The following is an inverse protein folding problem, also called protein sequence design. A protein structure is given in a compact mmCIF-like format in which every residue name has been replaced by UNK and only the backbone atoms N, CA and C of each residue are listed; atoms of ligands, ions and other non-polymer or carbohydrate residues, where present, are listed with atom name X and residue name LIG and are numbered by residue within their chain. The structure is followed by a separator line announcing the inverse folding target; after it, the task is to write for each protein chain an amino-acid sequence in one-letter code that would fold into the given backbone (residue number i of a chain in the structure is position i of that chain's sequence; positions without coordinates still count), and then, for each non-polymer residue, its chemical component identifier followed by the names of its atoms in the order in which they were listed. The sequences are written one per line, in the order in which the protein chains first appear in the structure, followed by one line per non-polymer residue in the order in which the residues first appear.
data_IF_945495502919
#
_entry.id   IF_945495502919
#
_cell.length_a   1.000
_cell.length_b   1.000
_cell.length_c   1.000
_cell.angle_alpha   90.00
_cell.angle_beta   90.00
_cell.angle_gamma   90.00
#
_symmetry.space_group_name_H-M   'P 1'
#
loop_
_entity.id
_entity.type
_entity.pdbx_description
1 polymer ?
#
# COMPACT_ATOMS: atom_id res chain seq x y z
N UNK A 1 4.35 20.48 6.97
CA UNK A 1 3.10 20.48 5.99
C UNK A 1 2.85 19.29 6.22
N UNK A 2 1.55 18.91 7.44
CA UNK A 2 1.14 16.89 7.48
C UNK A 2 0.55 16.65 5.94
N UNK A 3 1.12 15.57 5.89
CA UNK A 3 0.58 15.14 4.73
C UNK A 3 -1.37 15.00 4.96
N UNK A 4 -2.29 14.69 4.12
CA UNK A 4 -3.70 14.61 3.90
C UNK A 4 -3.15 13.10 4.00
N UNK A 5 -4.21 12.31 4.70
CA UNK A 5 -4.35 10.79 4.65
C UNK A 5 -4.68 10.06 3.13
N UNK A 6 -5.04 10.96 2.12
CA UNK A 6 -5.12 10.49 0.57
C UNK A 6 -4.01 10.40 -0.25
N UNK A 7 -2.63 11.70 0.34
CA UNK A 7 -1.60 11.32 -0.30
C UNK A 7 -0.75 10.65 0.26
N UNK A 8 -1.01 10.29 1.54
CA UNK A 8 -0.02 9.51 2.55
C UNK A 8 -0.94 7.83 2.03
N UNK A 9 -2.24 7.59 1.56
CA UNK A 9 -2.43 6.30 1.16
C UNK A 9 -1.41 6.27 -0.37
N UNK A 10 -1.42 7.31 -1.52
CA UNK A 10 -1.37 7.42 -2.63
C UNK A 10 0.45 7.04 -2.63
N UNK A 11 0.98 7.45 -1.47
CA UNK A 11 2.45 7.00 -1.51
C UNK A 11 2.98 5.91 -0.59
N UNK A 12 2.18 5.46 0.33
CA UNK A 12 2.28 3.75 0.74
C UNK A 12 2.00 2.83 -0.82
N UNK A 13 0.79 3.18 -1.45
CA UNK A 13 0.43 1.99 -2.58
C UNK A 13 1.44 2.16 -3.49
N UNK A 14 2.35 3.32 -3.95
CA UNK A 14 3.62 3.48 -4.77
C UNK A 14 4.71 2.70 -4.29
N UNK A 15 4.86 2.62 -2.80
CA UNK A 15 5.87 1.55 -2.31
C UNK A 15 6.01 0.05 -2.35
N UNK A 16 4.14 -0.21 -2.71
CA UNK A 16 4.00 -1.54 -2.59
C UNK A 16 3.38 -1.58 -3.84
N UNK A 17 3.12 -0.75 -4.67
CA UNK A 17 2.08 -1.28 -5.75
C UNK A 17 3.05 -0.90 -7.31
N UNK A 18 4.23 0.27 -7.07
CA UNK A 18 4.92 0.90 -7.69
C UNK A 18 3.66 1.87 -8.72
N UNK A 19 3.68 2.04 -9.53
CA UNK A 19 2.62 3.40 -10.45
C UNK A 19 1.73 2.14 -11.10
N UNK A 20 1.32 1.26 -10.31
CA UNK A 20 0.35 0.28 -10.76
C UNK A 20 -1.02 0.87 -9.75
N UNK A 21 -2.50 0.37 -9.82
CA UNK A 21 -3.47 0.93 -9.00
C UNK A 21 -3.84 -0.82 -8.50
N UNK A 22 -3.89 -0.96 -7.27
CA UNK A 22 -4.01 -1.93 -6.73
C UNK A 22 -4.85 -3.05 -6.55
N UNK A 23 -6.02 -2.68 -7.38
CA UNK A 23 -6.79 -3.56 -7.80
C UNK A 23 -6.03 -4.06 -9.48
N UNK A 24 -5.55 -3.32 -9.93
CA UNK A 24 -5.17 -4.09 -11.35
C UNK A 24 -3.97 -4.83 -11.27
N UNK A 25 -2.83 -4.47 -9.65
CA UNK A 25 -1.76 -5.47 -9.89
C UNK A 25 -2.07 -6.62 -9.18
N UNK A 26 -3.64 -6.80 -8.37
CA UNK A 26 -4.42 -8.10 -7.86
C UNK A 26 -4.46 -8.60 -8.95
N UNK A 27 -5.06 -8.16 -9.90
CA UNK A 27 -5.79 -9.04 -11.31
C UNK A 27 -4.63 -9.60 -12.06
N UNK A 28 -3.45 -8.61 -12.03
CA UNK A 28 -2.35 -9.55 -12.93
C UNK A 28 -1.53 -10.31 -11.98
N UNK A 29 -1.43 -10.62 -10.94
CA UNK A 29 -1.44 -11.64 -9.78
C UNK A 29 -2.06 -12.84 -10.25
N UNK A 30 -3.14 -12.57 -10.37
CA UNK A 30 -3.94 -13.79 -10.32
C UNK A 30 -4.28 -14.25 -11.97
N UNK A 31 -3.74 -13.42 -12.82
CA UNK A 31 -3.73 -13.89 -14.13
C UNK A 31 -2.30 -14.49 -14.23
N UNK A 32 -1.31 -14.16 -13.31
CA UNK A 32 0.54 -15.45 -13.48
C UNK A 32 0.00 -16.79 -12.62
N UNK A 33 -1.17 -16.47 -11.58
CA UNK A 33 -1.20 -17.83 -10.35
C UNK A 33 -2.37 -17.07 -9.60
N UNK A 34 -3.17 -18.13 -9.15
CA UNK A 34 -4.32 -18.30 -8.83
C UNK A 34 -3.89 -18.06 -7.04
N UNK A 35 -3.33 -19.07 -6.77
CA UNK A 35 -3.37 -18.72 -5.34
C UNK A 35 -2.45 -17.79 -4.60
N UNK A 36 -1.28 -17.24 -5.46
CA UNK A 36 -0.70 -15.82 -5.61
C UNK A 36 -1.69 -14.75 -5.40
N UNK A 37 -2.65 -14.54 -6.47
CA UNK A 37 -3.90 -13.97 -6.64
C UNK A 37 -4.92 -13.53 -5.39
N UNK A 38 -4.81 -14.96 -4.35
CA UNK A 38 -5.33 -14.60 -3.25
C UNK A 38 -4.66 -13.76 -2.31
N UNK A 39 -3.47 -14.48 -2.15
CA UNK A 39 -2.50 -13.78 -1.47
C UNK A 39 -1.92 -12.28 -1.78
N UNK A 40 -2.46 -11.85 -2.74
CA UNK A 40 -2.01 -10.50 -3.45
C UNK A 40 -3.55 -9.59 -2.47
N UNK A 41 -4.72 -10.39 -2.95
CA UNK A 41 -6.14 -9.61 -2.44
C UNK A 41 -6.09 -9.28 -0.82
N UNK A 42 -5.79 -10.72 -0.56
CA UNK A 42 -5.45 -10.20 1.30
C UNK A 42 -4.45 -9.27 1.41
N UNK A 43 -3.34 -9.13 0.74
CA UNK A 43 -2.09 -7.68 1.22
C UNK A 43 -2.81 -6.79 0.97
N UNK A 44 -3.69 -6.53 0.07
CA UNK A 44 -4.72 -5.18 -0.04
C UNK A 44 -5.44 -5.37 0.73
N UNK A 45 -6.36 -5.76 1.39
CA UNK A 45 -7.37 -5.69 1.86
C UNK A 45 -6.93 -5.50 3.45
N UNK A 46 -5.47 -5.91 3.53
CA UNK A 46 -5.00 -5.06 5.12
C UNK A 46 -4.01 -4.35 5.07
N UNK A 47 -3.78 -4.06 4.01
CA UNK A 47 -3.11 -2.54 3.54
C UNK A 47 -4.49 -1.59 3.57
N UNK A 48 -5.77 -1.55 3.21
CA UNK A 48 -6.77 -0.74 3.37
C UNK A 48 -7.23 -0.52 4.63
N UNK A 49 -7.23 -1.84 5.43
CA UNK A 49 -8.08 -1.67 6.74
C UNK A 49 -5.86 -0.93 7.25
N UNK A 50 -5.33 -0.47 7.47
CA UNK A 50 -3.73 -0.58 8.08
C UNK A 50 -4.20 2.01 7.78
N UNK A 51 -4.83 1.34 6.53
CA UNK A 51 -4.69 2.80 6.30
C UNK A 51 -6.36 3.79 6.77
N UNK A 52 -7.12 2.86 7.13
CA UNK A 52 -8.36 3.45 7.57
C UNK A 52 -8.29 3.42 9.03
N UNK A 53 -7.61 2.24 9.52
CA UNK A 53 -7.32 2.35 11.08
C UNK A 53 -6.13 3.37 11.24
N UNK A 54 -4.87 3.28 10.66
CA UNK A 54 -3.99 4.65 11.46
C UNK A 54 -4.07 5.86 11.01
N UNK A 55 -3.62 6.52 12.15
CA UNK A 55 -3.69 8.18 12.20
C UNK A 55 -2.53 8.82 11.04
N UNK A 56 -3.24 9.94 10.78
CA UNK A 56 -2.65 10.23 9.65
C UNK A 56 -0.74 10.52 10.25
N UNK A 57 -0.67 10.93 11.29
CA UNK A 57 0.54 11.26 12.40
C UNK A 57 1.53 9.60 11.38
N UNK A 58 0.82 8.21 12.27
CA UNK A 58 1.29 7.14 12.03
C UNK A 58 1.52 6.65 10.86
N UNK A 59 0.76 7.36 10.15
CA UNK A 59 0.88 6.66 8.41
C UNK A 59 2.16 7.43 7.60
N UNK A 60 2.21 8.60 8.46
CA UNK A 60 3.30 9.74 8.10
C UNK A 60 5.00 8.84 8.78
N UNK A 61 4.82 8.78 9.99
CA UNK A 61 5.99 7.92 10.63
C UNK A 61 6.14 6.92 10.01
N UNK A 62 5.35 5.82 9.57
CA UNK A 62 5.72 4.54 8.77
C UNK A 62 6.07 5.23 7.64
N UNK A 63 5.87 5.70 6.83
CA UNK A 63 6.38 6.43 5.63
C UNK A 63 7.73 6.96 5.33
N UNK A 64 7.69 7.05 6.55
CA UNK A 64 9.55 8.16 7.39
C UNK A 64 10.23 6.97 7.15
N UNK A 65 9.83 6.27 7.90
CA UNK A 65 10.87 5.04 7.93
C UNK A 65 10.98 4.08 6.84
N UNK A 66 10.01 4.07 6.13
CA UNK A 66 10.40 3.20 4.90
C UNK A 66 11.23 3.92 4.02
N UNK A 67 11.51 5.38 3.71
CA UNK A 67 11.81 5.96 2.81
C UNK A 67 13.35 5.82 3.52
N UNK A 68 13.39 6.25 4.85
CA UNK A 68 14.96 6.31 5.33
C UNK A 68 15.55 5.09 5.57
N UNK A 69 14.92 3.76 5.16
CA UNK A 69 15.78 2.59 5.03
C UNK A 69 16.12 2.32 3.32
N UNK A 70 15.83 3.39 2.51
CA UNK A 70 15.95 3.10 1.24
C UNK A 70 16.96 3.85 0.85
N UNK A 71 17.75 4.49 1.65
CA UNK A 71 18.92 5.44 2.05
C UNK A 71 19.80 5.17 2.58
#
# INVERSE_FOLDING_TARGET
MSLDRTELKQLLERVIFDDERPEDWVQDIWGLSPTLGETAAKLLEVFDALIECGSEEKLENLLHGLYRDLT
#
